data_IF_703974378866
#
_entry.id   IF_703974378866
#
_cell.length_a   1.000
_cell.length_b   1.000
_cell.length_c   1.000
_cell.angle_alpha   90.00
_cell.angle_beta   90.00
_cell.angle_gamma   90.00
#
_symmetry.space_group_name_H-M   'P 1'
#
loop_
_entity.id
_entity.type
_entity.pdbx_description
1 polymer ?
#
# COMPACT_ATOMS: atom_id res chain seq x y z
N UNK A 1 13.12 22.49 6.52
CA UNK A 1 12.91 21.63 5.60
C UNK A 1 11.19 21.22 5.58
N UNK A 2 10.72 21.70 4.24
CA UNK A 2 9.34 21.10 4.11
C UNK A 2 8.83 19.38 4.66
N UNK A 3 7.63 19.67 4.96
CA UNK A 3 7.37 18.24 4.64
C UNK A 3 7.41 16.94 3.43
N UNK A 4 7.59 17.38 2.19
CA UNK A 4 8.27 17.09 1.18
C UNK A 4 9.54 16.36 1.24
N UNK A 5 10.33 17.15 1.39
CA UNK A 5 11.87 16.58 1.43
C UNK A 5 11.77 15.45 2.60
N UNK A 6 11.43 15.86 3.86
CA UNK A 6 11.58 14.45 4.86
C UNK A 6 10.83 13.21 4.42
N UNK A 7 9.86 13.20 3.45
CA UNK A 7 9.55 11.97 3.02
C UNK A 7 10.24 11.35 2.29
N UNK A 8 10.57 12.08 0.98
CA UNK A 8 11.58 11.98 0.43
C UNK A 8 13.02 11.23 0.38
N UNK A 9 13.20 12.26 1.73
CA UNK A 9 14.53 11.27 2.03
C UNK A 9 14.57 10.14 2.86
N UNK A 10 13.54 9.90 3.61
CA UNK A 10 12.94 8.43 4.21
C UNK A 10 12.78 7.88 2.94
N UNK A 11 11.97 7.68 1.92
CA UNK A 11 11.77 6.78 1.18
C UNK A 11 13.17 6.43 0.03
N UNK A 12 14.20 7.29 0.29
CA UNK A 12 15.93 7.20 -0.47
C UNK A 12 16.70 6.46 0.50
N UNK A 13 16.16 6.89 1.97
CA UNK A 13 16.99 5.75 2.84
C UNK A 13 16.52 4.24 2.78
N UNK A 14 15.24 4.28 3.08
CA UNK A 14 14.48 2.87 3.01
C UNK A 14 15.04 2.30 2.06
N UNK A 15 15.00 2.47 0.62
CA UNK A 15 15.09 2.18 -0.45
C UNK A 15 16.44 1.59 -0.95
N UNK A 16 17.92 2.39 -0.09
CA UNK A 16 18.47 1.99 -0.21
C UNK A 16 19.20 0.78 0.85
N UNK A 17 18.56 1.23 1.87
CA UNK A 17 18.65 -0.12 3.30
C UNK A 17 18.12 -1.22 2.47
N UNK A 18 17.10 -1.40 2.10
CA UNK A 18 16.34 -2.16 1.22
C UNK A 18 16.06 -2.40 0.06
N UNK A 19 17.10 -2.91 -1.28
CA UNK A 19 16.70 -2.86 -2.27
C UNK A 19 15.60 -3.10 -3.22
N UNK A 20 15.40 -4.49 -2.83
CA UNK A 20 14.62 -5.47 -3.36
C UNK A 20 13.15 -5.20 -2.82
N UNK A 21 12.90 -3.51 -1.80
CA UNK A 21 11.28 -3.96 -1.47
C UNK A 21 11.20 -2.02 -1.68
N UNK A 22 9.74 -2.36 -2.27
CA UNK A 22 9.55 -1.05 -2.30
C UNK A 22 8.32 -0.14 -1.25
N UNK A 23 8.96 0.81 -0.52
CA UNK A 23 8.46 1.41 0.26
C UNK A 23 6.92 2.20 -0.12
N UNK A 24 5.56 1.32 0.52
CA UNK A 24 4.41 1.91 0.18
C UNK A 24 3.52 2.59 1.16
N UNK A 25 2.68 3.59 0.83
CA UNK A 25 1.86 4.02 1.98
C UNK A 25 1.01 4.11 1.21
N UNK A 26 -0.22 3.22 2.07
CA UNK A 26 -1.42 2.35 1.89
C UNK A 26 -2.49 3.23 2.64
N UNK A 27 -3.30 3.99 2.33
CA UNK A 27 -4.45 4.63 3.25
C UNK A 27 -5.60 4.23 2.92
N UNK A 28 -6.41 4.21 4.36
CA UNK A 28 -8.25 4.16 3.76
C UNK A 28 -8.99 5.56 2.92
N UNK A 29 -10.02 5.02 1.64
CA UNK A 29 -10.56 6.51 1.07
C UNK A 29 -11.32 6.22 2.13
N UNK A 30 -11.88 8.00 2.19
CA UNK A 30 -12.83 8.61 3.43
C UNK A 30 -14.04 8.13 3.20
N UNK A 31 -14.52 8.01 2.51
CA UNK A 31 -15.87 7.26 1.92
C UNK A 31 -16.35 6.01 2.07
N UNK A 32 -15.26 5.36 2.46
CA UNK A 32 -15.32 3.73 2.46
C UNK A 32 -15.86 3.15 3.20
N UNK A 33 -16.53 2.21 4.01
CA UNK A 33 -16.37 1.45 4.73
C UNK A 33 -15.81 0.24 5.09
N UNK A 34 -14.55 0.55 5.10
CA UNK A 34 -14.12 -0.66 5.44
C UNK A 34 -13.23 -0.37 6.38
N UNK A 35 -12.51 -1.30 7.41
CA UNK A 35 -12.28 -1.45 8.25
C UNK A 35 -10.75 -0.52 8.36
N UNK A 36 -10.23 0.37 9.50
CA UNK A 36 -8.79 1.78 9.41
C UNK A 36 -8.25 0.25 9.54
N UNK A 37 -7.08 0.98 8.83
CA UNK A 37 -5.39 0.39 8.31
C UNK A 37 -4.55 0.71 9.53
N UNK A 38 -4.41 -0.37 10.45
CA UNK A 38 -3.34 -0.47 11.23
C UNK A 38 -1.89 0.34 11.47
N UNK A 39 -1.62 0.05 10.31
CA UNK A 39 -0.46 0.35 9.79
C UNK A 39 -0.34 0.64 8.41
N UNK A 40 -0.32 1.65 7.85
CA UNK A 40 -0.36 2.44 6.52
C UNK A 40 1.12 2.28 5.78
N UNK A 41 2.12 2.35 6.26
CA UNK A 41 3.52 1.94 5.64
C UNK A 41 3.98 0.69 5.66
N UNK A 42 4.33 0.31 4.48
CA UNK A 42 4.53 -1.56 4.00
C UNK A 42 6.05 -1.37 2.91
N UNK A 43 6.40 -2.27 3.11
CA UNK A 43 7.73 -2.66 2.83
C UNK A 43 7.47 -3.79 1.67
N UNK A 44 7.25 -3.34 0.80
CA UNK A 44 6.73 -4.84 -0.42
C UNK A 44 7.93 -5.30 -1.34
N UNK A 45 7.95 -6.72 -1.20
CA UNK A 45 9.03 -7.23 -2.16
C UNK A 45 8.35 -6.65 -3.66
N UNK A 46 9.82 -6.45 -4.31
CA UNK A 46 9.70 -6.11 -5.60
C UNK A 46 8.80 -7.10 -6.95
N UNK A 47 9.06 -8.23 -6.34
CA UNK A 47 8.39 -9.50 -7.28
C UNK A 47 6.62 -9.58 -6.75
N UNK A 48 6.55 -8.87 -5.55
CA UNK A 48 5.07 -8.90 -5.43
C UNK A 48 4.04 -8.09 -5.83
N UNK A 49 2.77 -9.06 -6.46
CA UNK A 49 2.04 -8.41 -7.71
C UNK A 49 0.84 -7.66 -7.04
N UNK A 50 0.56 -6.69 -7.67
CA UNK A 50 -0.96 -6.05 -7.13
C UNK A 50 -1.82 -6.89 -6.49
N UNK A 51 -2.10 -7.97 -6.98
CA UNK A 51 -3.35 -8.77 -6.65
C UNK A 51 -2.92 -9.62 -5.11
N UNK A 52 -1.65 -10.15 -4.88
CA UNK A 52 -1.09 -10.63 -3.76
C UNK A 52 -1.08 -9.32 -2.95
N UNK A 53 -0.83 -8.08 -3.27
CA UNK A 53 -0.73 -6.96 -1.94
C UNK A 53 -2.54 -6.27 -1.52
N UNK A 54 -3.39 -6.99 -2.18
CA UNK A 54 -4.63 -6.63 -1.88
C UNK A 54 -5.03 -8.03 -1.36
N UNK A 55 -4.82 -8.96 -1.33
CA UNK A 55 -4.88 -10.12 -0.43
C UNK A 55 -4.06 -9.92 0.82
N UNK A 56 -2.66 -9.35 1.19
CA UNK A 56 -2.52 -9.04 2.22
C UNK A 56 -3.17 -7.70 2.76
N UNK A 57 -3.54 -7.29 2.43
CA UNK A 57 -4.01 -5.79 2.96
C UNK A 57 -5.55 -6.59 3.41
N UNK A 58 -6.63 -7.04 2.60
CA UNK A 58 -7.57 -7.75 3.15
C UNK A 58 -7.36 -8.21 4.42
N UNK A 59 -6.04 -9.63 5.02
CA UNK A 59 -5.90 -10.14 6.04
C UNK A 59 -5.93 -9.01 6.99
N UNK A 60 -5.30 -8.23 6.72
CA UNK A 60 -4.94 -7.03 7.82
C UNK A 60 -6.29 -6.13 8.46
N UNK A 61 -7.17 -5.75 7.41
CA UNK A 61 -7.89 -5.26 7.91
C UNK A 61 -9.20 -6.28 8.55
N UNK A 62 -9.31 -7.28 8.35
CA UNK A 62 -10.09 -8.70 8.26
C UNK A 62 -11.21 -8.39 7.48
N UNK A 63 -10.85 -7.94 6.30
CA UNK A 63 -12.09 -7.78 5.48
C UNK A 63 -12.84 -9.32 5.22
N UNK A 64 -14.03 -9.65 5.41
CA UNK A 64 -14.70 -10.90 5.12
C UNK A 64 -14.53 -11.00 3.63
N UNK A 65 -14.64 -12.29 2.94
CA UNK A 65 -14.43 -13.15 1.90
C UNK A 65 -15.62 -12.37 0.60
N UNK A 66 -16.82 -12.04 1.20
CA UNK A 66 -17.93 -11.54 0.46
C UNK A 66 -18.05 -9.92 0.16
N UNK A 67 -17.17 -9.17 0.87
CA UNK A 67 -16.89 -7.81 0.57
C UNK A 67 -15.70 -7.45 -0.04
N UNK A 68 -16.16 -6.93 -1.50
CA UNK A 68 -15.06 -6.37 -2.57
C UNK A 68 -14.31 -4.97 -1.93
N UNK A 69 -12.88 -5.30 -2.34
CA UNK A 69 -11.88 -4.06 -1.96
C UNK A 69 -11.23 -4.20 -3.05
N UNK A 70 -10.66 -2.34 -3.17
CA UNK A 70 -10.47 -1.82 -4.92
C UNK A 70 -9.34 -0.91 -4.14
N UNK A 71 -8.01 -0.84 -4.52
CA UNK A 71 -7.16 -0.23 -4.38
C UNK A 71 -6.51 0.58 -5.55
N UNK A 72 -6.60 1.96 -5.23
CA UNK A 72 -6.32 3.05 -6.13
C UNK A 72 -4.70 3.66 -6.15
N UNK A 73 -4.06 3.76 -7.57
CA UNK A 73 -3.31 4.66 -7.67
C UNK A 73 -2.83 5.49 -8.48
N UNK A 74 -3.10 7.50 -8.29
CA UNK A 74 -3.16 8.37 -9.02
C UNK A 74 -4.88 8.19 -9.25
N UNK A 75 -5.62 7.94 -8.98
CA UNK A 75 -7.13 7.86 -8.76
C UNK A 75 -7.16 6.46 -9.71
N UNK A 76 -6.63 5.92 -10.26
CA UNK A 76 -6.73 4.56 -11.18
C UNK A 76 -6.72 3.43 -11.07
N UNK A 77 -7.81 2.14 -11.13
CA UNK A 77 -7.21 1.04 -10.66
C UNK A 77 -6.32 0.59 -11.19
N UNK A 78 -4.99 0.20 -10.68
CA UNK A 78 -4.01 -0.35 -11.03
C UNK A 78 -4.09 -1.99 -11.71
N UNK A 79 -3.83 -2.47 -12.75
CA UNK A 79 -3.54 -3.51 -13.21
C UNK A 79 -3.75 -4.25 -12.30
N UNK A 80 -4.40 -5.48 -11.63
CA UNK A 80 -4.13 -6.47 -10.71
C UNK A 80 -3.47 -7.66 -11.71
N UNK A 81 -2.40 -7.29 -12.63
CA UNK A 81 -1.68 -8.40 -13.08
C UNK A 81 -2.67 -9.73 -13.86
N UNK A 82 -2.49 -9.26 -15.19
CA UNK A 82 -3.38 -10.42 -16.27
C UNK A 82 -4.57 -10.78 -15.84
#
# INVERSE_FOLDING_TARGET
MPFCEKRQAEGQRIRFKYSDRIPVICEKADRSDIPDIDKKKFLVPADLTVGQFVYVIRKRIKLSPEKAIFIFVNNVLPPTGM
#
